data_IF_214704090928
#
_entry.id   IF_214704090928
#
_cell.length_a   1.000
_cell.length_b   1.000
_cell.length_c   1.000
_cell.angle_alpha   90.00
_cell.angle_beta   90.00
_cell.angle_gamma   90.00
#
_symmetry.space_group_name_H-M   'P 1'
#
loop_
_entity.id
_entity.type
_entity.pdbx_description
1 polymer ?
#
# COMPACT_ATOMS: atom_id res chain seq x y z
N UNK A 1 4.40 -33.70 -32.25
CA UNK A 1 5.03 -34.13 -30.97
C UNK A 1 4.50 -33.57 -29.62
N UNK A 2 3.76 -33.92 -29.24
CA UNK A 2 3.85 -33.82 -27.50
C UNK A 2 3.67 -32.70 -26.98
N UNK A 3 2.84 -31.96 -25.93
CA UNK A 3 1.94 -33.08 -25.16
C UNK A 3 1.10 -31.99 -24.73
N UNK A 4 -0.26 -31.77 -24.60
CA UNK A 4 -1.07 -31.97 -23.50
C UNK A 4 -0.90 -31.29 -21.77
N UNK A 5 -1.63 -30.50 -21.46
CA UNK A 5 -1.71 -30.34 -19.90
C UNK A 5 0.28 -29.41 -19.39
N UNK A 6 0.16 -28.35 -18.88
CA UNK A 6 -0.92 -28.05 -17.80
C UNK A 6 -1.25 -26.01 -17.70
N UNK A 7 -2.49 -25.80 -17.86
CA UNK A 7 -2.96 -24.93 -16.80
C UNK A 7 -4.23 -24.93 -16.98
N UNK A 8 -4.64 -25.68 -15.67
CA UNK A 8 -5.92 -26.68 -15.75
C UNK A 8 -6.54 -25.64 -14.30
N UNK A 9 -6.43 -24.55 -14.54
CA UNK A 9 -7.13 -23.45 -13.27
C UNK A 9 -7.82 -22.45 -13.69
N UNK A 10 -9.43 -22.42 -13.41
CA UNK A 10 -10.22 -21.92 -13.24
C UNK A 10 -10.43 -21.22 -13.58
N UNK A 11 -10.90 -20.24 -14.87
CA UNK A 11 -11.70 -19.24 -15.22
C UNK A 11 -12.91 -18.79 -14.45
N UNK A 12 -12.89 -18.36 -13.06
CA UNK A 12 -13.96 -17.79 -12.36
C UNK A 12 -13.34 -15.83 -11.80
N UNK A 13 -12.32 -15.61 -12.21
CA UNK A 13 -11.97 -14.31 -11.42
C UNK A 13 -11.85 -13.05 -12.31
N UNK A 14 -11.76 -13.38 -13.83
CA UNK A 14 -12.17 -12.24 -14.71
C UNK A 14 -12.99 -10.92 -14.51
N UNK A 15 -14.40 -11.51 -14.19
CA UNK A 15 -15.08 -10.63 -13.64
C UNK A 15 -15.57 -9.44 -12.66
N UNK A 16 -14.50 -10.15 -11.66
CA UNK A 16 -14.40 -9.88 -10.31
C UNK A 16 -13.16 -8.54 -10.23
N UNK A 17 -12.22 -8.83 -11.41
CA UNK A 17 -10.98 -7.55 -11.64
C UNK A 17 -11.95 -6.32 -12.79
N UNK A 18 -12.31 -6.95 -13.27
CA UNK A 18 -13.21 -5.60 -13.90
C UNK A 18 -14.08 -5.04 -13.35
N UNK A 19 -14.81 -5.43 -12.24
CA UNK A 19 -15.47 -4.75 -11.34
C UNK A 19 -15.10 -3.83 -10.34
N UNK A 20 -13.83 -4.27 -9.60
CA UNK A 20 -12.15 -3.58 -8.97
C UNK A 20 -12.08 -2.20 -9.42
N UNK A 21 -11.78 -2.68 -10.79
CA UNK A 21 -11.35 -1.47 -11.51
C UNK A 21 -12.41 -0.36 -12.00
N UNK A 22 -14.05 -0.26 -12.06
CA UNK A 22 -14.77 0.62 -12.04
C UNK A 22 -15.24 1.26 -10.42
N UNK A 23 -14.74 0.30 -9.85
CA UNK A 23 -15.23 1.33 -8.14
C UNK A 23 -14.25 2.10 -8.00
N UNK A 24 -13.43 2.31 -8.73
CA UNK A 24 -12.41 3.53 -8.45
C UNK A 24 -10.86 3.09 -6.92
N UNK A 25 -11.85 1.77 -6.24
CA UNK A 25 -10.66 1.15 -5.16
C UNK A 25 -9.23 0.75 -5.39
N UNK A 26 -9.16 0.89 -6.75
CA UNK A 26 -7.93 1.19 -6.86
C UNK A 26 -7.19 2.35 -7.12
N UNK A 27 -7.36 3.32 -7.27
CA UNK A 27 -6.59 4.88 -7.30
C UNK A 27 -7.10 5.41 -6.82
N UNK A 28 -7.16 5.47 -5.50
CA UNK A 28 -6.85 6.28 -3.97
C UNK A 28 -5.60 7.25 -4.49
N UNK A 29 -5.44 8.78 -4.91
CA UNK A 29 -4.40 9.26 -5.10
C UNK A 29 -3.57 9.23 -3.38
N UNK A 30 -2.44 8.89 -3.54
CA UNK A 30 -1.94 8.53 -2.55
C UNK A 30 -0.93 9.90 -2.33
N UNK A 31 -1.56 10.50 -1.00
CA UNK A 31 -0.79 12.22 -1.02
C UNK A 31 0.64 11.73 -0.96
N UNK A 32 1.61 12.55 -0.82
CA UNK A 32 2.79 12.61 -0.56
C UNK A 32 3.38 12.71 0.99
N UNK A 33 3.40 11.58 1.75
CA UNK A 33 3.29 11.77 3.14
C UNK A 33 4.80 11.87 3.62
N UNK A 34 5.14 13.11 3.84
CA UNK A 34 6.63 14.01 4.56
C UNK A 34 6.61 13.40 5.98
N UNK A 35 8.04 13.99 6.54
CA UNK A 35 7.85 13.91 8.21
C UNK A 35 7.87 15.47 8.55
N UNK A 36 6.89 15.30 9.76
CA UNK A 36 6.69 16.06 10.54
C UNK A 36 7.69 17.26 11.09
N UNK A 37 8.97 16.54 10.88
CA UNK A 37 10.31 17.37 11.65
C UNK A 37 11.05 17.88 11.11
N UNK A 38 11.45 17.20 9.64
CA UNK A 38 12.10 17.66 8.95
C UNK A 38 11.56 17.50 7.23
N UNK A 39 10.63 17.68 7.23
CA UNK A 39 9.97 17.65 5.81
C UNK A 39 9.98 16.70 5.07
N UNK A 40 11.09 16.12 5.05
CA UNK A 40 11.69 15.17 3.79
C UNK A 40 10.56 13.76 3.35
N UNK A 41 10.60 13.13 2.54
CA UNK A 41 9.64 12.27 2.35
C UNK A 41 10.18 10.81 2.77
N UNK A 42 11.20 10.60 3.97
CA UNK A 42 11.88 9.60 4.07
C UNK A 42 11.31 8.82 5.65
N UNK A 43 9.66 8.72 5.33
CA UNK A 43 8.51 8.25 6.50
C UNK A 43 8.34 7.36 6.04
N UNK A 44 8.47 6.04 6.78
CA UNK A 44 8.22 5.05 6.69
C UNK A 44 7.22 4.06 7.61
N UNK A 45 5.91 3.41 7.47
CA UNK A 45 5.45 2.34 8.87
C UNK A 45 6.50 1.64 9.92
N UNK A 46 6.45 1.99 11.28
CA UNK A 46 7.18 1.24 11.95
C UNK A 46 7.47 -0.41 11.87
N UNK A 47 5.86 -0.91 11.28
CA UNK A 47 5.75 -2.67 11.33
C UNK A 47 4.88 -2.63 10.21
N UNK A 48 5.00 -3.84 9.57
CA UNK A 48 3.69 -4.31 8.71
C UNK A 48 2.52 -4.58 8.59
N UNK A 49 2.69 -4.83 10.33
CA UNK A 49 1.08 -4.79 10.92
C UNK A 49 0.61 -3.78 11.14
N UNK A 50 0.75 -2.54 11.01
CA UNK A 50 0.36 -1.22 11.64
C UNK A 50 -0.91 -0.79 10.70
N UNK A 51 -1.54 -0.60 11.14
CA UNK A 51 -3.30 0.19 11.06
C UNK A 51 -3.99 -1.36 10.56
N UNK A 52 -3.45 -2.73 11.34
CA UNK A 52 -4.42 -3.56 10.72
C UNK A 52 -4.67 -4.19 12.31
N UNK A 53 -3.63 -4.83 12.79
CA UNK A 53 -3.66 -5.24 14.13
C UNK A 53 -2.57 -3.97 15.34
N UNK A 54 -1.99 -3.51 15.09
CA UNK A 54 -1.12 -2.38 15.87
C UNK A 54 -1.80 -0.81 15.47
N UNK A 55 -1.33 0.11 16.63
CA UNK A 55 -1.88 1.33 15.83
C UNK A 55 -0.66 1.88 14.94
N UNK A 56 -1.26 2.73 14.16
CA UNK A 56 -0.59 3.15 13.06
C UNK A 56 0.40 4.07 13.57
N UNK A 57 1.86 3.58 12.72
CA UNK A 57 3.17 4.29 14.00
C UNK A 57 4.18 4.40 12.63
N UNK A 58 4.67 5.74 12.63
CA UNK A 58 5.90 5.99 11.18
C UNK A 58 6.96 6.27 12.19
N UNK A 59 8.68 5.98 11.48
CA UNK A 59 9.43 6.15 11.59
C UNK A 59 10.20 6.48 10.48
N UNK A 60 10.90 7.68 10.66
CA UNK A 60 11.87 9.05 9.93
C UNK A 60 13.24 8.24 9.92
N UNK A 61 13.69 7.99 8.85
CA UNK A 61 14.91 7.37 8.74
C UNK A 61 15.71 8.59 8.74
N UNK A 62 15.61 9.76 8.14
CA UNK A 62 17.09 11.08 8.56
C UNK A 62 16.42 11.26 10.01
N UNK A 63 16.01 11.79 10.52
CA UNK A 63 15.85 12.55 11.93
C UNK A 63 15.14 11.79 13.25
N UNK A 64 15.14 10.57 13.23
CA UNK A 64 14.72 9.30 13.85
C UNK A 64 13.27 10.03 14.85
N UNK A 65 12.39 10.79 13.99
CA UNK A 65 10.89 10.69 14.24
C UNK A 65 10.18 9.22 14.62
N UNK A 66 9.73 9.06 15.68
CA UNK A 66 8.37 8.05 15.44
C UNK A 66 7.38 8.46 16.17
N UNK A 67 6.46 8.12 15.60
CA UNK A 67 4.78 8.57 16.28
C UNK A 67 3.89 8.79 15.11
N UNK A 68 2.56 8.83 15.44
CA UNK A 68 1.44 8.36 14.72
C UNK A 68 0.71 9.95 13.28
N UNK A 69 1.90 10.51 13.39
CA UNK A 69 1.48 12.03 12.75
C UNK A 69 2.20 12.13 11.38
N UNK A 70 1.66 12.42 10.20
CA UNK A 70 2.72 12.19 9.34
C UNK A 70 2.38 13.75 8.39
N UNK A 71 3.11 14.75 7.78
CA UNK A 71 2.21 15.30 6.87
C UNK A 71 2.15 14.81 5.12
N UNK A 72 0.70 15.34 5.18
CA UNK A 72 0.07 14.69 3.59
C UNK A 72 0.29 16.02 2.63
N UNK A 73 0.56 16.41 2.02
CA UNK A 73 0.54 17.41 0.83
C UNK A 73 -0.10 16.60 -0.64
N UNK A 74 -1.40 17.72 -0.70
CA UNK A 74 -2.06 17.29 -1.70
C UNK A 74 -1.81 18.00 -3.49
#
# INVERSE_FOLDING_TARGET
MLNDSENRFGDCGLRLLETLKSLRIVRGKQGLKLCPKCKKPSIKPSSTFNGWLIPEEYVCLECGYRGPIVLEVQ
#
